data_IF_953330272449
#
_entry.id   IF_953330272449
#
_cell.length_a   1.000
_cell.length_b   1.000
_cell.length_c   1.000
_cell.angle_alpha   90.00
_cell.angle_beta   90.00
_cell.angle_gamma   90.00
#
_symmetry.space_group_name_H-M   'P 1'
#
loop_
_entity.id
_entity.type
_entity.pdbx_description
1 polymer ?
#
# COMPACT_ATOMS: atom_id res chain seq x y z
N UNK A 1 19.57 -14.44 -6.39
CA UNK A 1 17.91 -14.11 -6.54
C UNK A 1 17.81 -14.02 -4.76
N UNK A 2 18.06 -15.21 -4.19
CA UNK A 2 17.35 -14.89 -2.90
C UNK A 2 17.93 -13.71 -1.85
N UNK A 3 19.28 -14.13 -2.19
CA UNK A 3 20.37 -13.17 -1.53
C UNK A 3 19.79 -11.73 -1.42
N UNK A 4 19.67 -11.28 -3.09
CA UNK A 4 19.21 -10.19 -2.87
C UNK A 4 18.05 -9.48 -2.50
N UNK A 5 16.99 -10.80 -2.92
CA UNK A 5 15.79 -10.20 -1.89
C UNK A 5 15.96 -10.07 -0.27
N UNK A 6 16.56 -11.08 -0.03
CA UNK A 6 17.05 -10.66 1.61
C UNK A 6 17.38 -9.65 1.87
N UNK A 7 18.55 -9.90 1.60
CA UNK A 7 19.02 -8.25 1.44
C UNK A 7 18.37 -6.61 1.62
N UNK A 8 17.58 -6.80 0.53
CA UNK A 8 16.83 -5.82 0.10
C UNK A 8 15.26 -5.64 1.04
N UNK A 9 14.93 -6.72 1.69
CA UNK A 9 13.78 -7.16 2.37
C UNK A 9 14.46 -7.55 3.97
N UNK A 10 15.52 -7.99 4.28
CA UNK A 10 15.28 -8.38 6.04
C UNK A 10 17.17 -7.37 6.10
N UNK A 11 17.53 -6.73 5.64
CA UNK A 11 19.00 -6.08 5.60
C UNK A 11 19.65 -6.66 6.31
N UNK A 12 20.84 -6.99 6.54
CA UNK A 12 22.36 -7.36 7.28
C UNK A 12 21.93 -7.69 8.71
N UNK A 13 22.61 -8.40 9.54
CA UNK A 13 22.80 -8.92 10.89
C UNK A 13 24.29 -8.97 11.10
N UNK A 14 24.46 -8.77 12.96
CA UNK A 14 25.38 -8.72 13.59
C UNK A 14 26.70 -7.59 12.80
N UNK A 15 28.08 -8.00 13.65
CA UNK A 15 29.39 -6.88 13.60
C UNK A 15 29.75 -7.43 12.46
N UNK A 16 29.73 -9.14 11.50
CA UNK A 16 30.45 -9.41 10.27
C UNK A 16 29.38 -9.04 9.00
N UNK A 17 27.85 -8.18 8.91
CA UNK A 17 27.26 -8.12 8.29
C UNK A 17 26.94 -9.02 6.94
N UNK A 18 26.55 -9.87 7.47
CA UNK A 18 26.03 -11.28 7.35
C UNK A 18 24.41 -10.81 6.44
N UNK A 19 23.92 -11.03 5.39
CA UNK A 19 23.02 -11.00 4.65
C UNK A 19 21.68 -12.15 5.88
N UNK A 20 20.49 -11.53 6.71
CA UNK A 20 19.88 -12.01 6.86
C UNK A 20 19.13 -12.97 5.73
N UNK A 21 19.10 -13.96 6.64
CA UNK A 21 18.23 -15.03 5.79
C UNK A 21 16.66 -15.41 6.03
N UNK A 22 15.81 -15.27 5.24
CA UNK A 22 14.33 -15.44 5.84
C UNK A 22 14.06 -16.66 6.53
N UNK A 23 13.19 -16.79 7.77
CA UNK A 23 12.74 -17.73 8.64
C UNK A 23 11.50 -17.92 8.80
N UNK A 24 10.89 -18.51 8.67
CA UNK A 24 9.43 -19.12 8.83
C UNK A 24 8.97 -18.82 10.69
N UNK A 25 9.07 -17.34 11.04
CA UNK A 25 8.79 -17.37 12.17
C UNK A 25 9.17 -16.02 12.66
N UNK A 26 9.01 -15.15 13.36
CA UNK A 26 9.16 -13.77 13.59
C UNK A 26 10.50 -13.46 14.62
N UNK A 27 11.31 -14.43 15.16
CA UNK A 27 12.01 -14.18 15.63
C UNK A 27 13.63 -13.47 14.86
N UNK A 28 13.93 -13.84 14.00
CA UNK A 28 14.65 -13.52 13.40
C UNK A 28 16.36 -13.69 14.03
N UNK A 29 16.29 -14.87 14.65
CA UNK A 29 17.12 -15.42 15.21
C UNK A 29 17.92 -16.63 14.38
N UNK A 30 18.07 -16.64 13.37
CA UNK A 30 18.91 -17.65 12.97
C UNK A 30 18.27 -18.94 12.83
N UNK A 31 17.25 -19.51 13.72
CA UNK A 31 16.63 -20.79 13.64
C UNK A 31 15.81 -20.68 12.85
N UNK A 32 15.10 -22.05 11.75
CA UNK A 32 13.80 -21.96 11.05
C UNK A 32 14.33 -21.46 9.56
N UNK A 33 15.86 -21.29 9.77
CA UNK A 33 15.57 -20.44 8.06
C UNK A 33 14.85 -21.14 6.59
N UNK A 34 14.44 -20.78 5.97
CA UNK A 34 14.12 -21.29 4.83
C UNK A 34 15.10 -21.38 3.91
N UNK A 35 15.82 -21.98 3.74
CA UNK A 35 16.67 -22.15 2.50
C UNK A 35 16.78 -22.20 1.02
N UNK A 36 15.32 -22.20 0.56
CA UNK A 36 14.89 -21.90 -0.83
C UNK A 36 13.29 -21.08 -0.29
N UNK A 37 13.57 -20.28 -1.22
CA UNK A 37 11.76 -19.66 -1.13
C UNK A 37 11.41 -19.34 -3.42
N UNK A 38 10.42 -19.09 -3.01
CA UNK A 38 9.76 -18.85 -4.06
C UNK A 38 9.40 -17.68 -3.97
N UNK A 39 9.83 -16.60 -4.59
CA UNK A 39 9.23 -14.66 -4.43
C UNK A 39 8.04 -14.65 -5.83
N UNK A 40 6.96 -14.21 -4.90
CA UNK A 40 5.37 -13.70 -5.85
C UNK A 40 5.84 -12.16 -5.75
N UNK A 41 6.09 -11.20 -6.60
CA UNK A 41 5.79 -9.70 -6.61
C UNK A 41 4.89 -9.28 -7.11
N UNK A 42 3.61 -8.71 -5.88
CA UNK A 42 2.73 -7.52 -6.50
C UNK A 42 2.80 -6.60 -7.17
N UNK A 43 2.06 -6.27 -8.11
CA UNK A 43 1.99 -4.62 -9.00
C UNK A 43 1.54 -3.50 -8.03
N UNK A 44 2.27 -2.68 -7.78
CA UNK A 44 2.47 -1.34 -7.14
C UNK A 44 0.89 -0.83 -7.53
N UNK A 45 -0.02 -0.79 -8.65
CA UNK A 45 -1.25 -0.92 -9.02
C UNK A 45 -2.04 -1.16 -8.37
N UNK A 46 -2.01 -2.69 -7.80
CA UNK A 46 -2.83 -3.53 -6.95
C UNK A 46 -2.69 -3.45 -5.55
N UNK A 47 -1.84 -3.23 -4.94
CA UNK A 47 -1.24 -3.30 -3.90
C UNK A 47 -1.73 -1.45 -3.22
N UNK A 48 -1.61 -0.67 -4.09
CA UNK A 48 -1.49 0.61 -3.73
C UNK A 48 0.01 0.79 -2.96
N UNK A 49 -0.68 1.74 -1.36
CA UNK A 49 0.29 1.63 -0.50
C UNK A 49 0.58 0.44 0.27
N UNK A 50 -0.14 -0.14 -0.06
CA UNK A 50 0.28 -1.12 1.23
C UNK A 50 -0.99 -2.47 1.21
N UNK A 51 -0.50 -3.95 1.33
CA UNK A 51 -1.43 -4.64 1.31
C UNK A 51 -2.04 -4.57 3.15
N UNK A 52 -3.60 -5.10 3.26
CA UNK A 52 -3.70 -5.18 4.30
C UNK A 52 -3.60 -6.50 5.22
N UNK A 53 -2.90 -6.56 6.32
CA UNK A 53 -2.58 -7.19 7.20
C UNK A 53 -3.76 -8.34 7.72
N UNK A 54 -3.70 -9.18 7.71
CA UNK A 54 -4.59 -10.17 8.08
C UNK A 54 -5.68 -10.83 6.74
N UNK A 55 -5.33 -10.48 5.26
CA UNK A 55 -6.66 -10.53 4.52
C UNK A 55 -6.19 -11.41 3.49
N UNK A 56 -4.56 -11.69 3.51
CA UNK A 56 -3.94 -12.60 2.55
C UNK A 56 -4.36 -13.88 2.46
N UNK A 57 -4.91 -14.46 1.45
CA UNK A 57 -5.18 -15.81 1.47
C UNK A 57 -4.56 -16.26 -0.32
N UNK A 58 -3.42 -17.07 -0.34
CA UNK A 58 -3.29 -18.06 -1.38
C UNK A 58 -3.30 -19.34 -1.58
N UNK A 59 -3.88 -20.11 -2.46
CA UNK A 59 -4.62 -21.28 -2.82
C UNK A 59 -3.11 -22.10 -4.18
N UNK A 60 -2.95 -22.71 -3.09
CA UNK A 60 -1.53 -23.90 -3.96
C UNK A 60 -2.74 -24.94 -3.93
N UNK A 61 -2.10 -25.78 -5.26
CA UNK A 61 -2.51 -26.72 -5.96
C UNK A 61 -1.33 -27.73 -5.65
N UNK A 62 -1.66 -29.07 -4.64
CA UNK A 62 -0.10 -30.13 -4.37
C UNK A 62 -0.60 -31.03 -5.05
N UNK A 63 -1.54 -31.39 -5.65
CA UNK A 63 -1.97 -32.25 -6.74
C UNK A 63 -1.17 -32.91 -7.81
N UNK A 64 -1.59 -33.91 -8.40
CA UNK A 64 -0.39 -34.11 -9.38
C UNK A 64 -0.31 -33.11 -10.61
N UNK A 65 0.41 -33.06 -11.75
CA UNK A 65 1.05 -32.20 -12.75
C UNK A 65 -0.48 -31.88 -13.56
N UNK A 66 -0.93 -33.06 -13.92
CA UNK A 66 -2.10 -33.26 -15.08
C UNK A 66 -3.40 -32.84 -14.26
N UNK A 67 -3.64 -33.01 -12.62
CA UNK A 67 -4.75 -32.18 -11.85
C UNK A 67 -4.21 -31.60 -10.90
N UNK A 68 -3.42 -30.45 -10.78
CA UNK A 68 -2.04 -29.51 -9.53
C UNK A 68 -3.56 -29.32 -9.04
N UNK A 69 -4.41 -28.84 -8.97
CA UNK A 69 -5.92 -28.19 -8.26
C UNK A 69 -6.88 -29.39 -7.83
N UNK A 70 -6.81 -31.05 -7.98
CA UNK A 70 -7.36 -32.26 -7.14
C UNK A 70 -6.88 -32.24 -5.65
N UNK A 71 -5.98 -31.65 -5.19
CA UNK A 71 -5.48 -31.51 -3.48
C UNK A 71 -5.04 -30.16 -3.77
N UNK A 72 -5.04 -29.14 -2.97
CA UNK A 72 -5.00 -27.64 -2.76
C UNK A 72 -4.83 -27.73 -1.11
N UNK A 73 -4.22 -26.54 -0.92
CA UNK A 73 -3.18 -25.72 -0.03
C UNK A 73 -3.51 -24.56 0.26
N UNK A 74 -4.29 -23.85 1.25
CA UNK A 74 -4.98 -22.53 1.40
C UNK A 74 -3.59 -21.73 2.19
N UNK A 75 -2.91 -21.02 2.18
CA UNK A 75 -1.83 -20.12 3.04
C UNK A 75 -2.59 -18.51 3.51
N UNK A 76 -2.78 -18.34 4.73
CA UNK A 76 -3.60 -17.16 5.22
C UNK A 76 -2.01 -16.76 5.98
N UNK A 77 -2.89 -15.33 5.98
CA UNK A 77 -1.81 -14.79 7.37
C UNK A 77 -2.91 -14.17 8.60
N UNK A 78 -3.69 -15.00 8.79
CA UNK A 78 -4.48 -14.64 9.62
C UNK A 78 -4.32 -14.82 10.86
N UNK A 79 -3.02 -14.67 11.29
CA UNK A 79 -2.61 -14.32 12.75
C UNK A 79 -1.76 -12.90 12.75
N UNK A 80 -1.92 -12.07 11.53
CA UNK A 80 -1.13 -10.27 11.19
C UNK A 80 -2.49 -9.76 11.54
N UNK A 81 -2.20 -8.74 12.22
CA UNK A 81 -3.23 -7.52 12.36
C UNK A 81 -2.25 -5.99 12.66
N UNK A 82 -3.04 -5.18 12.67
CA UNK A 82 -2.54 -3.89 13.00
C UNK A 82 -1.55 -3.56 14.53
N UNK A 83 -1.65 -4.38 15.14
CA UNK A 83 -1.33 -4.82 16.63
C UNK A 83 -0.81 -5.66 17.04
N UNK A 84 -0.17 -6.42 16.28
CA UNK A 84 0.27 -7.95 16.29
C UNK A 84 0.50 -8.98 15.39
N UNK A 85 1.38 -10.54 15.70
CA UNK A 85 1.49 -10.78 14.56
C UNK A 85 2.51 -10.84 13.20
N UNK A 86 3.37 -9.23 13.28
CA UNK A 86 3.96 -8.91 12.53
C UNK A 86 5.26 -8.58 12.97
N UNK A 87 6.48 -8.50 11.94
CA UNK A 87 7.91 -7.36 12.48
C UNK A 87 8.05 -7.12 11.46
N UNK A 88 8.45 -5.95 12.24
CA UNK A 88 9.18 -4.64 11.38
C UNK A 88 10.39 -4.84 10.49
N UNK A 89 10.96 -5.17 9.65
CA UNK A 89 11.96 -4.79 8.65
C UNK A 89 12.26 -3.76 7.69
N UNK A 90 13.61 -3.91 7.42
CA UNK A 90 13.61 -2.40 6.01
C UNK A 90 12.74 -3.05 4.74
N UNK A 91 12.42 -4.02 4.47
CA UNK A 91 11.34 -4.29 3.58
C UNK A 91 9.74 -3.70 3.88
N UNK A 92 9.67 -3.22 5.13
CA UNK A 92 8.22 -3.33 5.51
C UNK A 92 8.02 -4.23 6.66
N UNK A 93 6.45 -4.22 7.09
CA UNK A 93 6.29 -5.34 7.99
C UNK A 93 5.63 -6.30 7.38
N UNK A 94 5.87 -7.57 8.16
CA UNK A 94 6.05 -8.86 7.27
C UNK A 94 5.60 -9.47 8.02
N UNK A 95 4.39 -10.68 7.79
CA UNK A 95 3.81 -11.45 8.68
C UNK A 95 3.80 -12.93 7.78
N UNK A 96 3.48 -13.92 9.01
CA UNK A 96 3.98 -15.41 8.56
C UNK A 96 2.27 -16.09 7.20
N UNK A 97 2.69 -16.85 7.11
CA UNK A 97 1.78 -17.36 5.79
C UNK A 97 1.61 -18.93 6.50
N UNK A 98 -0.12 -19.17 7.31
CA UNK A 98 0.05 -20.41 7.73
C UNK A 98 -0.79 -21.01 6.81
N UNK A 99 -0.87 -22.87 6.61
CA UNK A 99 -1.65 -23.51 6.31
C UNK A 99 -2.57 -24.04 7.53
N UNK A 100 -3.89 -24.85 6.71
CA UNK A 100 -4.76 -25.20 7.19
C UNK A 100 -4.50 -26.37 8.75
N UNK A 101 -3.02 -26.62 8.85
CA UNK A 101 -2.43 -27.48 9.94
C UNK A 101 -1.57 -26.20 10.61
N UNK A 102 -2.01 -25.16 11.09
CA UNK A 102 -1.16 -24.13 11.69
C UNK A 102 0.47 -24.40 11.77
N UNK A 103 0.72 -24.82 10.63
CA UNK A 103 2.03 -24.93 10.19
C UNK A 103 2.81 -23.48 9.06
N UNK A 104 3.80 -22.88 9.04
CA UNK A 104 4.43 -21.39 8.80
C UNK A 104 4.39 -22.27 7.49
N UNK A 105 4.09 -21.44 6.03
CA UNK A 105 4.72 -22.37 4.68
C UNK A 105 5.59 -21.07 4.58
N UNK A 106 4.95 -19.85 4.50
CA UNK A 106 5.20 -18.30 3.79
C UNK A 106 5.39 -17.21 5.08
N UNK A 107 6.15 -16.26 4.28
CA UNK A 107 6.24 -15.42 4.40
C UNK A 107 5.07 -14.07 3.31
N UNK A 108 4.84 -12.85 3.68
CA UNK A 108 4.39 -11.24 3.07
C UNK A 108 4.61 -10.62 3.80
N UNK A 109 5.23 -9.28 2.59
CA UNK A 109 5.19 -8.16 3.23
C UNK A 109 4.79 -7.10 2.78
N UNK A 110 3.76 -6.57 3.68
CA UNK A 110 2.65 -5.85 3.30
C UNK A 110 2.95 -4.73 2.44
N UNK A 111 3.84 -4.08 2.58
CA UNK A 111 4.18 -2.49 1.88
C UNK A 111 5.08 -2.92 0.75
N UNK A 112 5.91 -3.55 0.98
CA UNK A 112 6.69 -4.42 -0.42
C UNK A 112 6.03 -5.01 -1.43
N UNK A 113 4.84 -5.46 -0.63
CA UNK A 113 4.04 -5.86 -2.06
C UNK A 113 4.91 -7.78 -2.05
N UNK A 114 5.32 -8.09 -1.39
CA UNK A 114 6.06 -9.16 -1.99
C UNK A 114 5.43 -10.31 -0.90
N UNK A 115 5.14 -11.83 -1.81
CA UNK A 115 5.14 -12.71 -0.66
C UNK A 115 6.29 -13.89 -1.03
N UNK A 116 6.64 -14.51 0.01
CA UNK A 116 7.58 -15.54 0.07
C UNK A 116 7.07 -16.92 0.33
N UNK A 117 7.18 -17.90 -0.99
CA UNK A 117 6.93 -19.28 -0.45
C UNK A 117 7.68 -19.96 -0.15
N UNK A 118 8.11 -20.54 1.12
CA UNK A 118 8.64 -21.79 1.50
C UNK A 118 8.49 -23.20 0.26
N UNK A 119 9.60 -23.82 -0.05
CA UNK A 119 9.50 -24.97 -0.80
C UNK A 119 8.50 -25.94 -0.19
N UNK A 120 8.63 -26.09 1.42
CA UNK A 120 7.40 -27.07 2.18
C UNK A 120 6.42 -26.43 2.22
N UNK A 121 5.47 -25.90 0.94
CA UNK A 121 4.10 -25.73 1.23
C UNK A 121 3.91 -26.88 0.10
N UNK A 122 5.03 -27.38 -1.07
CA UNK A 122 5.01 -28.30 -1.72
C UNK A 122 5.30 -29.64 -1.30
N UNK A 123 5.46 -30.07 0.18
CA UNK A 123 5.82 -30.99 0.77
C UNK A 123 4.75 -32.40 0.32
N UNK A 124 5.59 -33.89 -0.30
CA UNK A 124 4.82 -34.54 -0.54
C UNK A 124 4.46 -34.31 -2.14
N UNK A 125 4.58 -33.35 -3.13
CA UNK A 125 4.62 -33.18 -4.45
C UNK A 125 5.57 -33.74 -4.97
N UNK A 126 5.44 -35.40 -5.71
CA UNK A 126 6.58 -35.83 -6.45
C UNK A 126 6.93 -35.01 -7.88
N UNK A 127 5.53 -35.04 -8.72
CA UNK A 127 5.62 -34.05 -9.80
C UNK A 127 5.43 -32.68 -10.10
N UNK A 128 6.38 -31.63 -9.24
CA UNK A 128 6.35 -30.88 -9.14
C UNK A 128 6.27 -29.86 -10.38
N UNK A 129 7.30 -30.38 -11.40
CA UNK A 129 7.73 -29.92 -12.95
C UNK A 129 7.53 -31.61 -13.56
N UNK A 130 6.18 -30.96 -15.13
CA UNK A 130 6.53 -32.43 -15.46
C UNK A 130 6.95 -31.84 -17.32
N UNK A 131 7.72 -31.64 -17.48
CA UNK A 131 8.49 -32.03 -19.13
C UNK A 131 8.28 -32.89 -20.18
N UNK A 132 8.93 -33.17 -21.11
CA UNK A 132 9.43 -33.64 -22.03
C UNK A 132 10.33 -34.60 -21.80
N UNK A 133 11.48 -34.18 -20.62
CA UNK A 133 12.80 -34.74 -20.24
C UNK A 133 12.18 -35.70 -19.11
N UNK A 134 10.96 -35.81 -18.54
CA UNK A 134 10.62 -36.19 -17.56
C UNK A 134 10.15 -35.80 -16.19
N UNK A 135 9.72 -35.85 -15.30
CA UNK A 135 8.87 -35.46 -14.13
C UNK A 135 10.21 -35.03 -12.78
N UNK A 136 10.26 -34.00 -12.14
CA UNK A 136 11.03 -33.74 -11.11
C UNK A 136 10.11 -33.17 -10.27
N UNK A 137 10.77 -33.52 -8.86
CA UNK A 137 9.93 -33.26 -7.58
C UNK A 137 10.70 -31.45 -7.38
N UNK A 138 9.99 -30.78 -6.27
CA UNK A 138 10.42 -29.48 -6.18
C UNK A 138 12.22 -29.31 -6.07
N UNK A 139 12.62 -30.57 -5.02
CA UNK A 139 14.00 -29.99 -4.78
C UNK A 139 14.41 -30.50 -6.23
N UNK A 140 14.30 -31.48 -6.84
CA UNK A 140 14.51 -31.41 -8.42
C UNK A 140 14.82 -30.51 -9.24
N UNK A 141 13.59 -29.61 -9.06
CA UNK A 141 13.44 -28.69 -10.07
C UNK A 141 14.36 -27.49 -9.99
N UNK A 142 14.69 -26.88 -8.16
CA UNK A 142 15.61 -25.68 -7.69
C UNK A 142 16.76 -26.29 -8.21
N UNK A 143 17.31 -27.04 -8.04
CA UNK A 143 18.77 -27.69 -8.46
C UNK A 143 19.20 -27.67 -10.18
N UNK A 144 18.20 -28.34 -10.74
CA UNK A 144 18.84 -28.60 -12.03
C UNK A 144 18.01 -27.99 -13.15
N UNK A 145 16.64 -27.45 -12.89
CA UNK A 145 15.53 -27.03 -13.84
C UNK A 145 16.37 -25.56 -14.31
N UNK A 146 15.99 -24.91 -15.31
CA UNK A 146 15.89 -23.23 -15.79
C UNK A 146 15.37 -22.71 -14.78
N UNK A 147 15.29 -21.58 -14.69
CA UNK A 147 14.45 -20.62 -13.91
C UNK A 147 13.47 -20.60 -14.30
N UNK A 148 12.83 -20.32 -15.46
CA UNK A 148 11.64 -20.24 -16.51
C UNK A 148 10.95 -21.36 -15.95
N UNK A 149 11.31 -22.73 -15.94
CA UNK A 149 10.56 -23.65 -15.97
C UNK A 149 10.01 -23.70 -14.35
N UNK A 150 11.09 -23.29 -13.34
CA UNK A 150 10.78 -23.61 -11.85
C UNK A 150 9.09 -22.85 -12.29
N UNK A 151 9.29 -21.16 -12.55
CA UNK A 151 8.09 -20.35 -12.73
C UNK A 151 6.90 -20.69 -13.62
N UNK A 152 7.15 -21.69 -14.29
CA UNK A 152 6.23 -22.21 -15.30
C UNK A 152 5.31 -23.20 -14.25
N UNK A 153 6.05 -23.96 -13.44
CA UNK A 153 6.03 -24.72 -12.34
C UNK A 153 4.84 -24.35 -11.81
N UNK A 154 5.49 -23.21 -10.92
CA UNK A 154 5.10 -22.62 -9.74
C UNK A 154 3.56 -21.98 -10.61
N UNK A 155 3.40 -21.35 -11.84
CA UNK A 155 2.15 -20.55 -12.04
C UNK A 155 0.89 -21.46 -12.25
N UNK A 156 1.61 -22.57 -12.72
CA UNK A 156 0.75 -23.67 -12.95
C UNK A 156 -0.05 -24.32 -11.52
N UNK A 157 0.62 -24.45 -10.82
CA UNK A 157 0.34 -24.49 -9.44
C UNK A 157 -0.59 -23.29 -8.22
N UNK A 158 -0.23 -21.91 -8.72
CA UNK A 158 -1.46 -20.96 -8.05
C UNK A 158 -2.37 -20.91 -8.77
N UNK A 159 -3.68 -21.02 -7.80
CA UNK A 159 -4.97 -21.35 -8.20
C UNK A 159 -5.61 -20.22 -7.72
N UNK A 160 -5.26 -19.26 -6.63
CA UNK A 160 -5.86 -18.37 -6.81
C UNK A 160 -4.78 -17.28 -5.69
N UNK A 161 -4.66 -15.74 -5.66
CA UNK A 161 -4.29 -15.14 -4.46
C UNK A 161 -5.19 -13.94 -4.35
N UNK A 162 -5.63 -13.75 -3.17
CA UNK A 162 -6.76 -12.82 -2.97
C UNK A 162 -6.22 -11.83 -1.39
N UNK A 163 -6.28 -10.75 -1.73
CA UNK A 163 -6.21 -9.70 -0.61
C UNK A 163 -6.82 -8.06 -0.98
N UNK A 164 -6.81 -7.33 0.78
CA UNK A 164 -7.37 -6.33 -0.13
C UNK A 164 -6.33 -5.63 0.39
N UNK A 165 -6.60 -4.49 -0.39
CA UNK A 165 -5.29 -3.05 -0.28
C UNK A 165 -5.95 -2.21 1.07
N UNK A 166 -4.93 -1.20 1.26
CA UNK A 166 -4.70 -0.43 1.85
C UNK A 166 -4.36 0.93 1.39
N UNK A 167 -4.68 2.50 1.04
CA UNK A 167 -4.44 3.26 0.91
C UNK A 167 -4.45 4.49 2.00
N UNK A 168 -3.18 5.09 1.99
CA UNK A 168 -2.97 5.86 2.89
C UNK A 168 -3.03 7.50 2.25
N UNK A 169 -4.30 8.05 2.96
CA UNK A 169 -4.73 9.70 1.66
C UNK A 169 -4.53 10.19 3.37
N UNK A 170 -3.52 11.40 3.12
CA UNK A 170 -2.77 12.12 4.09
C UNK A 170 -3.43 13.36 3.38
N UNK A 171 -4.20 14.06 4.71
CA UNK A 171 -5.18 15.12 4.57
C UNK A 171 -4.95 15.94 5.76
N UNK A 172 -5.01 17.37 5.61
CA UNK A 172 -4.72 18.45 6.00
C UNK A 172 -6.02 19.36 6.38
N UNK A 173 -6.24 19.72 7.67
CA UNK A 173 -6.88 20.40 7.36
C UNK A 173 -6.98 22.16 7.98
N UNK A 174 -7.46 23.08 7.47
CA UNK A 174 -7.09 24.19 7.42
C UNK A 174 -8.14 25.04 7.88
N UNK A 175 -8.18 25.72 8.74
CA UNK A 175 -9.28 26.86 9.19
C UNK A 175 -9.38 28.25 9.20
N UNK A 176 -9.83 28.40 7.79
CA UNK A 176 -10.07 29.81 7.46
C UNK A 176 -10.90 30.70 8.00
N UNK A 177 -10.23 31.72 8.75
CA UNK A 177 -11.30 32.60 9.72
C UNK A 177 -11.20 33.88 8.97
N UNK A 178 -12.44 34.06 8.61
CA UNK A 178 -12.45 35.59 7.59
C UNK A 178 -13.41 36.21 8.61
N UNK A 179 -12.51 37.59 9.67
CA UNK A 179 -12.85 38.31 10.56
C UNK A 179 -14.22 39.25 9.72
N UNK A 180 -14.99 40.19 10.70
CA UNK A 180 -15.84 40.94 9.87
C UNK A 180 -15.44 42.26 9.45
N UNK A 181 -14.25 42.73 9.70
CA UNK A 181 -13.58 43.55 9.36
C UNK A 181 -12.85 43.98 8.05
N UNK A 182 -12.24 42.30 7.49
CA UNK A 182 -11.84 41.94 6.80
C UNK A 182 -12.99 41.53 5.48
N UNK A 183 -12.25 41.45 3.76
CA UNK A 183 -12.70 41.17 3.17
C UNK A 183 -14.06 40.84 2.36
N UNK A 184 -14.54 42.27 2.86
CA UNK A 184 -16.03 42.82 2.77
C UNK A 184 -16.22 43.67 1.04
N UNK A 185 -14.70 43.40 0.13
CA UNK A 185 -14.97 43.59 -0.98
C UNK A 185 -14.75 42.45 -2.07
N UNK A 186 -14.80 42.95 -3.68
CA UNK A 186 -15.10 41.85 -3.96
C UNK A 186 -13.67 41.91 -5.55
N UNK A 187 -13.20 41.09 -5.71
CA UNK A 187 -11.95 40.96 -7.27
C UNK A 187 -12.80 40.95 -8.08
N UNK A 188 -14.03 41.07 -8.51
CA UNK A 188 -15.14 41.34 -9.71
C UNK A 188 -14.56 42.55 -10.51
N UNK A 189 -14.12 42.74 -11.97
CA UNK A 189 -14.08 43.87 -12.44
C UNK A 189 -15.33 44.60 -12.88
N UNK A 190 -16.49 44.25 -12.01
CA UNK A 190 -17.56 45.43 -12.22
C UNK A 190 -17.41 45.81 -10.77
N UNK A 191 -16.67 45.66 -9.44
CA UNK A 191 -16.49 46.48 -9.13
C UNK A 191 -15.46 47.94 -8.86
N UNK A 192 -14.54 47.86 -9.97
CA UNK A 192 -13.95 48.85 -10.26
C UNK A 192 -14.71 49.90 -11.05
N UNK A 193 -14.47 51.56 -10.58
CA UNK A 193 -14.82 52.54 -11.43
C UNK A 193 -13.33 53.46 -10.84
N UNK A 194 -13.33 54.22 -12.31
CA UNK A 194 -12.48 55.02 -12.38
C UNK A 194 -10.66 54.39 -11.45
N UNK A 195 -10.29 52.85 -11.66
CA UNK A 195 -9.42 52.39 -10.91
C UNK A 195 -9.17 52.50 -9.30
N UNK A 196 -11.06 52.53 -8.39
CA UNK A 196 -11.05 52.34 -7.28
C UNK A 196 -11.78 51.33 -6.86
N UNK A 197 -11.53 50.81 -6.27
CA UNK A 197 -12.86 49.45 -5.83
C UNK A 197 -14.13 50.17 -5.23
N UNK A 198 -15.16 49.92 -6.11
CA UNK A 198 -16.35 50.43 -5.16
C UNK A 198 -16.98 49.65 -4.43
N UNK A 199 -17.08 49.71 -3.28
CA UNK A 199 -17.58 48.61 -2.56
C UNK A 199 -19.00 48.92 -2.03
N UNK A 200 -19.58 49.91 -2.39
CA UNK A 200 -21.13 50.69 -1.90
C UNK A 200 -21.53 51.28 -3.14
N UNK A 201 -22.76 51.56 -3.70
CA UNK A 201 -23.33 51.83 -4.24
C UNK A 201 -24.06 53.66 -3.89
N UNK A 202 -24.23 53.39 -3.19
CA UNK A 202 -25.09 54.43 -2.10
C UNK A 202 -24.19 54.66 -0.60
N UNK A 203 -23.46 55.57 -0.11
CA UNK A 203 -22.77 55.61 0.97
C UNK A 203 -23.47 55.50 2.08
N UNK A 204 -24.25 55.35 2.33
CA UNK A 204 -25.29 55.15 2.83
C UNK A 204 -25.70 53.33 3.78
N UNK A 205 -25.43 52.75 2.50
CA UNK A 205 -25.29 51.31 2.21
C UNK A 205 -24.51 50.16 3.03
N UNK A 206 -24.39 49.05 3.85
CA UNK A 206 -23.99 48.38 3.65
C UNK A 206 -23.22 47.55 2.55
N UNK A 207 -21.58 47.34 2.82
CA UNK A 207 -21.25 46.55 1.93
C UNK A 207 -21.29 45.05 1.64
N UNK A 208 -21.67 44.76 0.89
CA UNK A 208 -22.01 42.90 1.00
C UNK A 208 -21.25 42.08 -0.28
N UNK A 209 -20.22 41.26 -0.13
CA UNK A 209 -19.69 40.35 -0.78
C UNK A 209 -19.52 39.05 -0.95
N UNK A 210 -19.39 38.24 -1.38
CA UNK A 210 -19.71 37.09 -1.63
C UNK A 210 -18.62 36.03 -1.89
N UNK A 211 -18.06 35.47 -0.89
CA UNK A 211 -17.23 34.42 -1.28
C UNK A 211 -17.19 33.18 -1.48
N UNK A 212 -16.75 33.26 -2.90
CA UNK A 212 -17.01 31.98 -3.82
C UNK A 212 -15.39 30.69 -3.75
N UNK A 213 -14.59 31.30 -3.09
CA UNK A 213 -13.13 30.77 -3.38
C UNK A 213 -12.20 31.02 -1.92
N UNK A 214 -11.65 29.86 -1.99
CA UNK A 214 -10.33 30.04 -0.86
C UNK A 214 -9.31 29.90 -1.81
N UNK A 215 -8.17 30.45 -1.81
CA UNK A 215 -6.38 30.54 -2.63
C UNK A 215 -5.45 30.28 -0.98
N UNK A 216 -5.04 28.83 -0.99
CA UNK A 216 -3.42 28.87 -0.19
C UNK A 216 -2.77 29.68 -0.94
N UNK A 217 -1.72 30.52 0.00
CA UNK A 217 -0.50 30.90 -0.93
C UNK A 217 0.42 30.47 0.15
N UNK A 218 1.55 30.35 -0.73
CA UNK A 218 3.11 30.20 0.52
C UNK A 218 4.08 31.58 0.77
N UNK A 219 4.26 31.81 1.40
CA UNK A 219 5.43 32.82 1.67
C UNK A 219 5.73 34.17 0.29
N UNK A 220 6.00 33.23 -0.57
CA UNK A 220 6.49 34.24 -1.83
C UNK A 220 5.19 34.60 -2.45
N UNK A 221 3.86 34.66 -1.95
CA UNK A 221 3.17 35.17 -2.49
C UNK A 221 2.67 33.68 -3.69
N UNK A 222 2.81 32.58 -4.09
CA UNK A 222 2.56 31.57 -5.05
C UNK A 222 1.35 31.20 -4.41
N UNK A 223 0.35 30.75 -5.67
CA UNK A 223 -0.77 30.31 -4.94
C UNK A 223 -0.68 28.32 -5.29
N UNK A 224 -0.67 27.86 -4.00
CA UNK A 224 -0.78 26.25 -3.68
C UNK A 224 -1.78 25.49 -4.17
N UNK A 225 -3.03 25.97 -3.75
CA UNK A 225 -4.45 25.15 -3.57
C UNK A 225 -5.33 26.31 -3.98
N UNK A 226 -6.93 25.88 -4.49
CA UNK A 226 -8.07 26.02 -4.42
C UNK A 226 -8.61 25.75 -4.38
N UNK A 227 -9.66 25.97 -3.18
CA UNK A 227 -10.81 25.08 -3.09
C UNK A 227 -12.25 26.60 -3.14
N UNK A 228 -13.13 25.65 -3.78
CA UNK A 228 -14.22 26.19 -4.28
C UNK A 228 -15.54 26.36 -3.50
N UNK A 229 -15.84 27.06 -3.12
CA UNK A 229 -17.49 26.83 -2.34
C UNK A 229 -18.41 26.76 -3.34
N UNK A 230 -19.46 25.57 -2.80
CA UNK A 230 -20.36 24.91 -3.94
C UNK A 230 -21.50 25.90 -3.50
N UNK A 231 -21.61 27.24 -2.95
CA UNK A 231 -22.51 28.22 -2.98
C UNK A 231 -21.90 29.62 -2.41
N UNK A 232 -21.64 30.33 -3.15
CA UNK A 232 -21.58 32.01 -2.72
C UNK A 232 -22.01 32.34 -1.55
N UNK A 233 -20.98 32.21 -0.29
CA UNK A 233 -21.55 32.46 0.89
C UNK A 233 -21.30 34.06 0.94
N UNK A 234 -22.70 34.78 1.57
CA UNK A 234 -22.64 36.32 1.75
C UNK A 234 -21.87 36.53 3.00
N UNK A 235 -21.64 37.91 2.73
CA UNK A 235 -20.68 38.08 4.10
C UNK A 235 -20.70 39.74 3.70
N UNK A 236 -21.02 40.26 5.12
CA UNK A 236 -21.14 41.61 5.52
C UNK A 236 -20.36 41.93 6.83
N UNK A 237 -20.39 43.65 7.01
CA UNK A 237 -18.97 44.01 8.15
C UNK A 237 -19.68 43.27 9.29
N UNK A 238 -20.47 43.00 9.63
CA UNK A 238 -21.56 42.37 10.85
C UNK A 238 -21.29 41.27 11.73
N UNK A 239 -20.76 40.22 10.55
CA UNK A 239 -20.60 38.59 10.33
C UNK A 239 -19.38 38.24 10.65
N UNK A 240 -19.21 37.37 11.28
CA UNK A 240 -17.64 36.18 11.09
C UNK A 240 -17.71 34.76 10.42
N UNK A 241 -16.75 34.34 9.85
CA UNK A 241 -17.31 33.07 8.84
C UNK A 241 -15.65 32.61 9.47
N UNK A 242 -16.20 30.76 10.05
CA UNK A 242 -14.87 30.54 9.67
C UNK A 242 -15.32 29.42 8.53
N UNK A 243 -14.39 29.26 7.82
CA UNK A 243 -14.32 28.07 6.66
C UNK A 243 -13.18 26.88 7.20
N UNK A 244 -13.60 25.68 6.66
CA UNK A 244 -13.05 24.39 7.33
C UNK A 244 -12.67 23.48 5.75
N UNK A 245 -11.80 23.71 5.70
CA UNK A 245 -11.17 23.30 4.21
C UNK A 245 -10.11 22.53 4.36
N UNK A 246 -10.90 21.25 3.42
CA UNK A 246 -9.53 19.60 3.85
C UNK A 246 -9.14 19.98 2.50
N UNK A 247 -7.45 20.00 2.62
CA UNK A 247 -6.75 19.47 1.09
C UNK A 247 -6.26 17.94 1.85
N UNK A 248 -6.48 17.18 0.37
CA UNK A 248 -6.29 15.87 0.26
C UNK A 248 -5.06 15.93 -0.65
N UNK A 249 -3.79 15.14 -0.25
CA UNK A 249 -2.76 15.00 -1.08
C UNK A 249 -1.90 13.04 -1.09
#
# INVERSE_FOLDING_TARGET
MYNQFSQVLLGYTGSTNAVRKFELDLSLDGSGEMKEGMFINFSRLITKDQIKKGTVSVVVGTGSWAAPFALKKTLTDASASSTGGTLNTLGGDYGLLYDSGNTVRGLVFYQSGIAVLSTSSFDGVTDFLSTSAGISSIAQTFVSSSITASCDALRHRVQNISFNNTTEINSTIYFCRVPHNKYNHSSNPTYLSSSTIRVKSVNTDTPIAYITTIGLYSSNNELLAVAKLSEPLRKDPTNELTLRVRLDY
#
